data_IF_825802366343
#
_entry.id   IF_825802366343
#
_cell.length_a   1.000
_cell.length_b   1.000
_cell.length_c   1.000
_cell.angle_alpha   90.00
_cell.angle_beta   90.00
_cell.angle_gamma   90.00
#
_symmetry.space_group_name_H-M   'P 1'
#
loop_
_entity.id
_entity.type
_entity.pdbx_description
1 polymer ?
#
# COMPACT_ATOMS: atom_id res chain seq x y z
N UNK A 1 -12.08 -16.76 22.23
CA UNK A 1 -11.96 -15.95 21.85
C UNK A 1 -10.20 -15.46 21.50
N UNK A 2 -9.10 -15.95 20.78
CA UNK A 2 -8.00 -15.20 20.86
C UNK A 2 -7.44 -14.41 20.33
N UNK A 3 -7.59 -13.00 21.72
CA UNK A 3 -7.36 -12.09 21.91
C UNK A 3 -5.92 -11.61 22.02
N UNK A 4 -5.71 -11.75 20.52
CA UNK A 4 -3.89 -11.24 20.23
C UNK A 4 -3.39 -9.71 20.39
N UNK A 5 -2.70 -9.64 21.54
CA UNK A 5 -2.11 -7.66 21.31
C UNK A 5 -0.58 -7.98 20.69
N UNK A 6 -0.45 -6.83 20.13
CA UNK A 6 0.78 -6.78 19.77
C UNK A 6 1.93 -5.57 20.03
N UNK A 7 2.71 -5.59 20.67
CA UNK A 7 3.49 -4.99 21.81
C UNK A 7 4.31 -3.64 20.26
N UNK A 8 3.38 -2.59 20.55
CA UNK A 8 3.80 -1.63 19.77
C UNK A 8 5.18 -1.39 19.20
N UNK A 9 5.66 -0.71 18.18
CA UNK A 9 7.22 -0.53 18.36
C UNK A 9 7.04 1.12 19.04
N UNK A 10 7.60 1.78 20.16
CA UNK A 10 7.96 2.98 20.29
C UNK A 10 8.43 3.29 19.21
N UNK A 11 8.34 4.60 18.23
CA UNK A 11 7.65 5.14 17.30
C UNK A 11 9.45 5.86 17.46
N UNK A 12 10.22 4.91 16.92
CA UNK A 12 11.17 5.05 17.14
C UNK A 12 12.58 3.72 15.78
N UNK A 13 12.35 4.90 14.56
CA UNK A 13 13.27 4.71 13.72
C UNK A 13 12.75 5.93 12.26
N UNK A 14 12.33 7.29 12.51
CA UNK A 14 12.69 8.43 11.68
C UNK A 14 11.85 8.04 10.34
N UNK A 15 11.91 6.72 9.60
CA UNK A 15 11.08 7.05 8.30
C UNK A 15 9.84 7.50 8.47
N UNK A 16 8.83 7.88 6.96
CA UNK A 16 7.48 8.02 6.79
C UNK A 16 7.40 7.34 5.86
N UNK A 17 6.45 7.27 5.48
CA UNK A 17 5.28 6.07 4.16
C UNK A 17 4.30 6.65 3.76
N UNK A 18 4.45 6.66 2.36
CA UNK A 18 3.32 7.64 1.23
C UNK A 18 2.56 5.98 0.50
N UNK A 19 1.27 6.43 1.24
CA UNK A 19 0.46 5.70 0.31
C UNK A 19 -0.23 5.94 -0.39
N UNK A 20 -0.48 5.59 -1.30
CA UNK A 20 -1.21 6.40 -2.85
C UNK A 20 -2.22 5.04 -3.77
N UNK A 21 -3.45 6.28 -3.82
CA UNK A 21 -4.57 5.18 -4.67
C UNK A 21 -4.70 6.01 -5.69
N UNK A 22 -4.56 5.31 -6.76
CA UNK A 22 -4.89 5.78 -7.67
C UNK A 22 -6.76 4.91 -8.49
N UNK A 23 -7.29 5.71 -8.78
CA UNK A 23 -8.48 5.14 -9.67
C UNK A 23 -7.99 5.19 -11.55
N UNK A 24 -7.95 4.09 -11.93
CA UNK A 24 -7.70 3.81 -13.35
C UNK A 24 -9.11 4.08 -13.91
N UNK A 25 -9.45 4.68 -15.19
CA UNK A 25 -10.30 4.67 -16.27
C UNK A 25 -11.07 3.05 -16.76
N UNK A 26 -12.38 3.19 -16.69
CA UNK A 26 -13.05 1.98 -17.25
C UNK A 26 -12.21 1.68 -18.56
N UNK A 27 -11.81 0.58 -18.82
CA UNK A 27 -11.06 0.55 -20.09
C UNK A 27 -9.93 0.18 -20.23
N UNK A 28 -8.90 1.62 -19.48
CA UNK A 28 -7.70 1.51 -19.68
C UNK A 28 -6.42 0.69 -18.42
N UNK A 29 -7.54 -0.27 -17.96
CA UNK A 29 -6.63 -0.63 -17.27
C UNK A 29 -5.67 -1.92 -18.01
N UNK A 30 -5.48 -2.07 -18.85
CA UNK A 30 -4.53 -3.11 -19.78
C UNK A 30 -3.28 -1.96 -19.93
N UNK A 31 -3.46 -0.99 -20.58
CA UNK A 31 -2.13 0.20 -20.86
C UNK A 31 -2.03 0.75 -19.71
N UNK A 32 -2.50 0.66 -18.65
CA UNK A 32 -2.13 1.01 -17.61
C UNK A 32 -0.64 -0.25 -16.73
N UNK A 33 -1.26 -1.42 -16.89
CA UNK A 33 -0.50 -1.93 -16.38
C UNK A 33 0.67 -2.39 -17.28
N UNK A 34 0.98 -2.54 -18.57
CA UNK A 34 1.36 -2.91 -19.69
C UNK A 34 2.68 -1.55 -18.57
N UNK A 35 2.31 -0.65 -19.11
CA UNK A 35 3.01 0.92 -19.14
C UNK A 35 3.64 0.34 -17.48
N UNK A 36 3.01 0.20 -16.82
CA UNK A 36 3.33 0.24 -14.84
C UNK A 36 4.51 -0.76 -15.04
N UNK A 37 3.95 -1.81 -15.32
CA UNK A 37 4.88 -3.21 -15.41
C UNK A 37 6.17 -3.22 -15.93
N UNK A 38 6.41 -2.39 -17.20
CA UNK A 38 7.53 -2.08 -18.01
C UNK A 38 8.46 -1.05 -17.15
N UNK A 39 7.88 0.01 -16.65
CA UNK A 39 8.07 1.42 -16.25
C UNK A 39 8.76 1.13 -14.83
N UNK A 40 7.90 0.99 -13.63
CA UNK A 40 7.69 1.32 -12.54
C UNK A 40 9.79 0.75 -11.95
N UNK A 41 10.20 -0.18 -12.63
CA UNK A 41 11.27 -0.34 -12.06
C UNK A 41 12.71 0.47 -12.18
N UNK A 42 12.28 1.66 -12.95
CA UNK A 42 13.10 2.63 -12.75
C UNK A 42 12.65 3.64 -11.71
N UNK A 43 11.52 3.91 -11.41
CA UNK A 43 11.07 4.35 -9.74
C UNK A 43 11.42 3.84 -8.95
N UNK A 44 11.23 2.26 -8.69
CA UNK A 44 11.83 1.14 -7.64
C UNK A 44 13.32 1.58 -7.20
N UNK A 45 14.23 1.71 -8.48
CA UNK A 45 15.73 2.22 -8.08
C UNK A 45 15.97 2.92 -6.89
N UNK A 46 15.32 4.25 -7.26
CA UNK A 46 15.50 5.41 -6.42
C UNK A 46 14.09 5.71 -5.27
N UNK A 47 13.30 4.80 -4.94
CA UNK A 47 12.43 4.84 -4.34
C UNK A 47 12.23 3.20 -3.37
N UNK A 48 11.93 3.61 -2.44
CA UNK A 48 11.57 1.69 -1.81
C UNK A 48 9.83 1.44 -1.42
N UNK A 49 9.71 0.75 -2.54
CA UNK A 49 8.30 -0.07 -3.00
C UNK A 49 8.28 -0.71 -1.82
N UNK A 50 7.30 -1.01 -0.73
CA UNK A 50 6.96 -1.87 0.44
C UNK A 50 5.52 -2.90 0.18
N UNK A 51 5.04 -2.65 -0.79
CA UNK A 51 3.97 -3.10 -1.63
C UNK A 51 3.29 -2.40 -2.74
N UNK A 52 2.48 -2.92 -3.73
CA UNK A 52 1.94 -2.53 -4.96
C UNK A 52 0.70 -3.81 -5.06
N UNK A 53 -0.81 -3.33 -4.76
CA UNK A 53 -1.53 -4.12 -4.72
C UNK A 53 -3.02 -3.62 -6.08
N UNK A 54 -3.69 -4.52 -6.51
CA UNK A 54 -4.49 -4.03 -7.14
C UNK A 54 -5.92 -4.62 -6.24
N UNK A 55 -6.49 -3.76 -6.45
CA UNK A 55 -7.79 -3.57 -5.57
C UNK A 55 -9.07 -4.59 -6.47
N UNK A 56 -9.32 -6.16 -5.42
CA UNK A 56 -9.96 -7.20 -6.14
C UNK A 56 -11.52 -6.69 -5.29
N UNK A 57 -12.00 -6.24 -4.49
CA UNK A 57 -13.33 -5.73 -3.23
C UNK A 57 -12.96 -4.70 -2.66
N UNK A 58 -13.78 -3.55 -3.18
CA UNK A 58 -14.10 -2.62 -2.48
C UNK A 58 -13.65 -1.22 -2.77
N UNK A 59 -13.10 -1.13 -4.21
CA UNK A 59 -12.93 -0.63 -5.06
C UNK A 59 -12.35 -0.92 -6.45
N UNK A 60 -13.54 -1.58 -7.21
CA UNK A 60 -12.60 -1.99 -9.01
C UNK A 60 -11.89 -0.50 -9.27
N UNK A 61 -11.19 -1.36 -10.34
CA UNK A 61 -10.04 -0.65 -11.28
C UNK A 61 -9.27 0.33 -10.31
N UNK A 62 -8.79 -0.32 -9.04
CA UNK A 62 -8.49 1.05 -8.03
C UNK A 62 -6.81 0.44 -7.93
N UNK A 63 -5.86 0.69 -8.09
CA UNK A 63 -4.64 0.09 -7.54
C UNK A 63 -4.14 1.27 -6.33
N UNK A 64 -3.63 0.72 -5.01
CA UNK A 64 -2.99 0.87 -4.03
C UNK A 64 -1.28 0.46 -3.57
N UNK A 65 -0.52 1.37 -3.79
CA UNK A 65 1.32 1.36 -3.25
C UNK A 65 1.91 2.12 -2.65
N UNK A 66 2.53 1.72 -1.60
CA UNK A 66 2.98 2.17 -0.50
C UNK A 66 4.36 2.29 -0.54
N UNK A 67 5.29 3.25 -0.41
CA UNK A 67 6.78 4.07 -0.23
C UNK A 67 6.93 4.82 0.85
N UNK A 68 8.83 3.78 0.86
CA UNK A 68 9.32 4.16 2.53
C UNK A 68 10.09 5.35 1.73
N UNK A 69 10.28 6.43 2.40
CA UNK A 69 11.12 7.76 2.52
C UNK A 69 11.83 7.75 3.75
N UNK A 70 13.09 8.41 4.21
CA UNK A 70 13.57 8.37 5.65
C UNK A 70 13.11 9.96 5.97
N UNK A 71 12.45 11.19 5.03
CA UNK A 71 12.29 12.53 5.67
C UNK A 71 11.44 12.38 4.28
N UNK A 72 10.69 13.50 4.85
CA UNK A 72 9.55 14.45 3.84
C UNK A 72 10.65 15.25 2.60
N UNK A 73 11.88 15.24 3.30
CA UNK A 73 12.91 16.12 2.73
C UNK A 73 13.50 15.33 1.42
N UNK A 74 13.55 14.03 1.77
CA UNK A 74 14.17 12.79 1.21
C UNK A 74 13.06 12.86 0.11
N UNK A 75 11.68 12.54 0.76
CA UNK A 75 10.76 12.42 -0.29
C UNK A 75 10.45 13.12 -1.35
N UNK A 76 10.80 14.71 -0.85
CA UNK A 76 10.43 15.89 -1.93
C UNK A 76 11.65 15.67 -2.76
N UNK A 77 13.19 15.34 -2.58
CA UNK A 77 14.35 15.75 -3.70
C UNK A 77 14.13 14.18 -4.29
N UNK A 78 14.04 12.78 -3.76
CA UNK A 78 13.52 11.79 -4.90
C UNK A 78 12.47 11.63 -5.74
N UNK A 79 11.51 12.73 -5.23
CA UNK A 79 10.39 13.14 -6.52
C UNK A 79 10.76 14.04 -7.47
N UNK A 80 11.62 14.55 -6.95
CA UNK A 80 11.86 15.87 -8.04
C UNK A 80 12.96 15.32 -8.93
N UNK A 81 13.70 14.36 -8.47
CA UNK A 81 14.68 13.54 -8.97
C UNK A 81 14.03 13.29 -10.64
N UNK A 82 13.15 12.31 -9.81
CA UNK A 82 12.47 11.82 -10.75
C UNK A 82 11.97 12.44 -12.06
N UNK A 83 11.35 13.49 -11.66
CA UNK A 83 10.50 14.35 -12.74
C UNK A 83 11.23 15.03 -13.76
N UNK A 84 13.01 15.23 -13.00
CA UNK A 84 13.85 15.90 -14.42
C UNK A 84 14.58 14.95 -15.49
N UNK A 85 14.00 13.31 -14.74
CA UNK A 85 14.24 12.39 -15.82
C UNK A 85 13.09 12.42 -17.09
N UNK A 86 13.57 12.93 -18.23
CA UNK A 86 12.97 13.07 -19.63
C UNK A 86 12.20 11.74 -19.90
N UNK A 87 13.16 11.01 -19.74
CA UNK A 87 12.49 9.44 -20.10
C UNK A 87 11.24 8.72 -19.07
N UNK A 88 11.42 9.25 -17.98
CA UNK A 88 10.31 8.98 -17.06
C UNK A 88 9.17 9.63 -16.87
N UNK A 89 9.53 10.80 -17.10
CA UNK A 89 8.48 11.78 -17.58
C UNK A 89 7.49 11.51 -18.58
N UNK A 90 7.92 11.57 -19.80
CA UNK A 90 7.16 10.97 -21.09
C UNK A 90 7.23 10.10 -21.39
N UNK A 91 7.45 9.18 -21.35
CA UNK A 91 6.89 7.48 -21.18
C UNK A 91 6.11 7.05 -19.73
N UNK A 92 6.36 7.22 -18.87
CA UNK A 92 5.13 6.88 -17.48
C UNK A 92 4.83 7.92 -17.46
N UNK A 93 4.87 8.94 -16.72
CA UNK A 93 4.12 10.13 -15.85
C UNK A 93 3.05 10.92 -17.10
N UNK A 94 3.04 10.80 -18.35
CA UNK A 94 2.21 11.58 -18.86
C UNK A 94 1.28 10.32 -19.90
N UNK A 95 1.89 9.32 -20.25
CA UNK A 95 0.88 8.25 -20.41
C UNK A 95 0.10 7.50 -19.05
N UNK A 96 0.75 7.41 -18.33
CA UNK A 96 -0.22 7.10 -16.91
C UNK A 96 -1.61 8.06 -16.63
N UNK A 97 -1.43 9.14 -16.56
CA UNK A 97 -1.94 10.25 -16.86
C UNK A 97 -3.40 10.00 -17.10
N UNK A 98 -3.33 9.63 -18.52
CA UNK A 98 -4.49 9.28 -19.28
C UNK A 98 -4.98 8.11 -19.00
N UNK A 99 -4.59 7.84 -18.26
CA UNK A 99 -5.22 6.33 -18.05
C UNK A 99 -5.85 6.63 -16.21
N UNK A 100 -6.29 7.78 -15.94
CA UNK A 100 -6.54 8.01 -14.52
C UNK A 100 -7.59 8.64 -14.29
N UNK A 101 -8.42 8.29 -13.50
CA UNK A 101 -9.29 9.36 -13.44
C UNK A 101 -9.15 10.01 -12.26
N UNK A 102 -8.76 9.52 -10.97
CA UNK A 102 -8.53 10.37 -9.67
C UNK A 102 -6.96 9.68 -8.94
N UNK A 103 -6.47 10.80 -8.10
CA UNK A 103 -5.32 10.41 -7.29
C UNK A 103 -5.41 11.19 -5.88
N UNK A 104 -5.02 10.55 -4.74
CA UNK A 104 -4.91 10.49 -3.67
C UNK A 104 -3.77 10.08 -3.00
N UNK A 105 -3.12 10.59 -1.80
CA UNK A 105 -1.99 9.70 -1.24
C UNK A 105 -2.33 10.33 0.29
N UNK A 106 -1.33 9.77 1.11
CA UNK A 106 -1.63 9.81 2.68
C UNK A 106 -0.50 9.23 2.91
N UNK A 107 -0.12 10.66 3.88
CA UNK A 107 1.28 10.51 5.00
C UNK A 107 1.27 9.18 6.03
N UNK A 108 2.04 8.78 6.03
CA UNK A 108 2.00 7.19 7.22
C UNK A 108 3.09 7.51 7.79
N UNK A 109 2.84 7.40 9.35
CA UNK A 109 3.99 6.58 10.43
C UNK A 109 3.50 5.02 10.98
N UNK A 110 4.55 4.53 10.70
CA UNK A 110 4.38 2.73 10.67
C UNK A 110 4.55 2.95 12.27
N UNK A 111 3.42 1.91 12.92
CA UNK A 111 3.21 1.88 14.73
C UNK A 111 3.38 0.64 14.69
N UNK A 112 3.65 -0.71 13.60
CA UNK A 112 3.72 -2.17 13.77
C UNK A 112 4.48 -2.22 12.33
N UNK A 113 5.03 -3.45 12.46
CA UNK A 113 5.38 -4.13 11.45
C UNK A 113 6.19 -6.05 12.20
N UNK A 114 5.32 -7.00 11.32
CA UNK A 114 6.09 -8.28 11.82
C UNK A 114 7.27 -8.34 11.61
N UNK A 115 7.56 -9.21 12.29
CA UNK A 115 9.27 -9.67 12.51
C UNK A 115 9.56 -10.73 11.29
N UNK A 116 9.09 -11.00 10.81
CA UNK A 116 9.00 -12.23 9.70
C UNK A 116 8.53 -12.00 8.29
N UNK A 117 9.73 -11.60 8.04
CA UNK A 117 9.22 -10.88 6.22
C UNK A 117 9.20 -12.46 5.65
N UNK A 118 8.15 -12.95 4.56
CA UNK A 118 8.11 -13.75 3.74
C UNK A 118 8.03 -13.78 2.47
N UNK A 119 9.28 -14.54 1.81
CA UNK A 119 8.33 -14.30 0.27
C UNK A 119 7.47 -15.23 -0.27
N UNK A 120 6.88 -15.77 0.39
CA UNK A 120 5.24 -16.06 -0.28
C UNK A 120 4.37 -15.13 -0.67
N UNK A 121 3.45 -15.20 -2.05
CA UNK A 121 2.80 -14.42 -2.20
C UNK A 121 1.39 -14.48 -1.35
N UNK A 122 0.72 -13.80 -0.75
CA UNK A 122 -0.57 -13.52 -0.02
C UNK A 122 -1.64 -12.74 -0.62
N UNK A 123 -2.51 -13.11 0.41
CA UNK A 123 -3.76 -12.31 -0.40
C UNK A 123 -3.72 -11.12 1.06
N UNK A 124 -4.42 -9.53 1.09
CA UNK A 124 -4.40 -8.77 1.60
C UNK A 124 -5.30 -8.10 1.97
N UNK A 125 -6.02 -7.47 3.15
CA UNK A 125 -6.84 -6.51 3.68
C UNK A 125 -6.19 -5.56 3.99
N UNK A 126 -6.56 -4.59 3.26
CA UNK A 126 -6.27 -2.82 3.81
C UNK A 126 -7.14 -2.54 4.79
N UNK A 127 -7.85 -2.14 5.79
CA UNK A 127 -8.30 -2.02 6.59
C UNK A 127 -8.10 0.15 7.55
N UNK A 128 -8.65 0.57 7.23
CA UNK A 128 -8.49 2.07 8.01
C UNK A 128 -9.34 2.18 9.00
N UNK A 129 -9.19 2.10 10.11
CA UNK A 129 -9.75 2.39 11.26
C UNK A 129 -9.58 3.36 12.29
N UNK A 130 -10.38 4.09 13.02
CA UNK A 130 -10.27 4.61 14.44
C UNK A 130 -9.27 4.59 15.28
N UNK A 131 -9.48 2.81 15.50
CA UNK A 131 -9.14 2.06 15.99
C UNK A 131 -7.49 1.33 16.08
N UNK A 132 -6.51 2.54 17.21
CA UNK A 132 -5.06 1.48 16.86
C UNK A 132 -4.31 0.38 17.10
N UNK A 133 -5.52 -0.64 17.68
CA UNK A 133 -5.69 -1.81 17.98
C UNK A 133 -6.33 -2.65 16.91
N UNK A 134 -6.33 -4.18 16.60
CA UNK A 134 -6.71 -4.87 15.94
C UNK A 134 -7.22 -6.18 16.45
N UNK A 135 -8.42 -6.86 16.84
CA UNK A 135 -8.88 -7.62 17.28
C UNK A 135 -8.85 -8.65 15.84
N UNK A 136 -8.41 -9.78 16.08
CA UNK A 136 -8.71 -10.64 15.13
C UNK A 136 -9.23 -11.40 15.59
N UNK A 137 -10.33 -12.05 14.39
CA UNK A 137 -11.05 -13.09 15.40
C UNK A 137 -10.56 -14.44 14.60
N UNK A 138 -9.90 -14.22 13.08
CA UNK A 138 -9.40 -15.30 12.70
C UNK A 138 -7.96 -16.00 12.49
N UNK A 139 -7.94 -17.12 13.06
CA UNK A 139 -6.22 -17.77 13.06
C UNK A 139 -5.52 -17.63 11.71
N UNK A 140 -6.31 -17.62 10.82
CA UNK A 140 -5.55 -17.68 9.21
C UNK A 140 -5.14 -16.87 9.05
N UNK A 141 -5.47 -15.21 9.36
CA UNK A 141 -4.67 -14.17 8.96
C UNK A 141 -3.74 -13.79 10.24
N UNK A 142 -2.59 -12.94 9.49
CA UNK A 142 -1.94 -12.24 10.45
C UNK A 142 -1.83 -10.65 10.32
N UNK A 143 -1.59 -9.86 11.37
CA UNK A 143 -1.13 -8.43 10.66
C UNK A 143 0.37 -8.11 10.16
N UNK A 144 0.30 -7.56 9.01
CA UNK A 144 1.54 -8.21 8.65
C UNK A 144 2.26 -6.26 8.60
N UNK A 145 1.39 -5.24 8.73
CA UNK A 145 1.32 -3.89 9.06
C UNK A 145 0.57 -2.92 9.77
N UNK A 146 1.10 -2.12 10.88
CA UNK A 146 0.17 -0.64 10.93
C UNK A 146 1.01 0.53 11.06
N UNK A 147 -0.27 1.35 10.36
CA UNK A 147 1.10 2.43 10.37
C UNK A 147 -0.95 3.64 10.97
N UNK A 148 -0.02 4.75 11.53
CA UNK A 148 -1.40 5.83 11.38
C UNK A 148 -1.19 6.85 10.61
N UNK A 149 -2.52 6.91 9.99
CA UNK A 149 -2.56 9.02 9.43
C UNK A 149 -1.99 9.75 9.63
N UNK A 150 -0.95 10.52 8.96
CA UNK A 150 -0.40 11.82 10.05
C UNK A 150 -0.85 12.88 9.05
N UNK A 151 -0.89 12.70 7.30
CA UNK A 151 -1.89 13.97 6.58
C UNK A 151 -2.25 13.20 5.60
N UNK A 152 -3.59 13.98 5.36
CA UNK A 152 -4.25 13.33 4.24
C UNK A 152 -5.60 12.42 4.50
N UNK A 153 -5.92 12.14 3.37
CA UNK A 153 -7.62 11.49 3.89
C UNK A 153 -7.28 10.61 5.16
N UNK A 154 -8.55 10.55 6.16
CA UNK A 154 -8.44 9.67 7.20
C UNK A 154 -7.55 9.84 8.03
N UNK A 155 -6.74 10.80 8.17
CA UNK A 155 -5.93 11.72 9.18
C UNK A 155 -6.33 11.20 10.59
N UNK A 156 -5.51 10.81 11.49
CA UNK A 156 -5.88 10.58 12.87
C UNK A 156 -6.21 9.41 13.11
N UNK A 157 -6.61 8.43 11.80
CA UNK A 157 -7.15 6.94 11.79
C UNK A 157 -5.86 6.12 11.61
N UNK A 158 -5.58 4.82 11.41
CA UNK A 158 -4.90 3.78 11.36
C UNK A 158 -5.40 2.88 10.11
N UNK A 159 -4.31 2.55 9.80
CA UNK A 159 -4.15 1.36 8.40
C UNK A 159 -3.42 0.56 8.67
N UNK A 160 -4.30 -0.83 8.36
CA UNK A 160 -3.92 -1.72 8.61
C UNK A 160 -3.78 -2.74 7.71
N UNK A 161 -2.67 -3.22 7.50
CA UNK A 161 -2.54 -4.52 6.54
C UNK A 161 -2.29 -6.07 6.79
N UNK A 162 -3.53 -6.83 6.74
CA UNK A 162 -3.79 -8.37 6.85
C UNK A 162 -2.83 -8.53 5.76
N UNK A 163 -2.74 -9.69 6.09
CA UNK A 163 -2.30 -11.27 5.04
C UNK A 163 -2.78 -12.21 5.12
N UNK A 164 -3.28 -13.06 4.19
CA UNK A 164 -3.85 -14.71 4.16
C UNK A 164 -3.43 -15.65 2.97
N UNK A 165 -3.13 -16.78 3.26
CA UNK A 165 -2.90 -17.48 2.23
C UNK A 165 -4.38 -17.24 0.95
N UNK A 166 -5.43 -17.57 1.59
CA UNK A 166 -6.45 -17.52 0.68
C UNK A 166 -7.48 -16.19 0.83
N UNK A 167 -7.97 -15.88 0.08
CA UNK A 167 -9.11 -14.55 -0.08
C UNK A 167 -10.01 -14.95 1.19
N UNK A 168 -10.36 -16.34 1.43
CA UNK A 168 -11.56 -16.52 2.52
C UNK A 168 -10.80 -16.50 3.96
N UNK A 169 -9.46 -16.61 4.18
CA UNK A 169 -9.13 -16.23 5.30
C UNK A 169 -9.23 -15.06 6.02
N UNK A 170 -9.46 -14.08 4.48
CA UNK A 170 -9.47 -12.14 4.94
C UNK A 170 -11.12 -12.11 5.57
N UNK A 171 -12.14 -13.14 5.22
CA UNK A 171 -13.30 -12.21 5.04
C UNK A 171 -13.58 -12.76 6.52
N UNK A 172 -13.34 -13.27 7.65
CA UNK A 172 -14.13 -12.81 9.28
C UNK A 172 -13.05 -12.15 10.23
N UNK A 173 -12.97 -11.26 9.18
CA UNK A 173 -12.50 -9.84 10.52
C UNK A 173 -14.06 -8.65 10.18
N UNK A 174 -14.46 -8.81 11.78
CA UNK A 174 -15.43 -8.29 12.46
C UNK A 174 -15.07 -6.89 11.61
N UNK A 175 -16.16 -6.59 10.95
CA UNK A 175 -16.43 -4.96 10.31
C UNK A 175 -16.69 -4.05 11.77
N UNK A 176 -15.69 -3.10 12.24
CA UNK A 176 -15.83 -2.11 12.66
C UNK A 176 -16.71 -0.61 12.20
N UNK A 177 -17.84 -0.61 12.70
CA UNK A 177 -18.41 0.86 12.62
C UNK A 177 -17.16 1.87 12.46
N UNK A 178 -17.89 2.96 11.09
CA UNK A 178 -16.56 3.93 10.84
C UNK A 178 -15.04 3.42 9.83
N UNK A 179 -15.12 1.91 9.95
CA UNK A 179 -14.41 1.64 8.76
C UNK A 179 -14.29 1.40 7.50
N UNK A 180 -13.40 1.40 7.07
CA UNK A 180 -13.01 1.65 5.17
C UNK A 180 -12.46 -0.05 4.88
N UNK A 181 -12.66 -0.81 3.81
CA UNK A 181 -11.91 -2.22 3.59
C UNK A 181 -12.07 -2.33 2.59
N UNK A 182 -10.45 -2.60 1.66
CA UNK A 182 -10.31 -3.39 0.33
C UNK A 182 -9.58 -4.70 0.41
N UNK A 183 -10.00 -5.47 -0.11
CA UNK A 183 -9.26 -7.05 -0.48
C UNK A 183 -8.13 -6.81 -1.87
N UNK A 184 -7.47 -6.92 -1.67
CA UNK A 184 -6.57 -6.86 -2.70
C UNK A 184 -5.31 -7.57 -2.85
N UNK A 185 -4.64 -8.11 -4.28
CA UNK A 185 -4.09 -8.76 -4.64
C UNK A 185 -2.43 -8.17 -5.03
N UNK A 186 -1.68 -8.98 -4.94
CA UNK A 186 0.01 -8.30 -4.92
C UNK A 186 -0.68 -7.93 -7.07
N UNK A 187 0.07 -6.85 -7.19
CA UNK A 187 0.76 -6.78 -8.79
C UNK A 187 1.25 -7.47 -9.23
N UNK A 188 1.28 -7.88 -10.44
CA UNK A 188 2.34 -8.67 -11.41
C UNK A 188 3.84 -8.19 -11.13
N UNK A 189 4.23 -7.00 -11.18
CA UNK A 189 5.27 -6.48 -11.10
C UNK A 189 5.99 -6.30 -9.86
N UNK A 190 5.34 -6.76 -9.12
CA UNK A 190 5.41 -6.25 -7.08
C UNK A 190 6.73 -7.09 -7.00
N UNK A 191 6.68 -8.19 -7.13
CA UNK A 191 7.42 -9.04 -7.58
C UNK A 191 9.30 -9.06 -7.97
N UNK A 192 9.20 -7.96 -9.24
CA UNK A 192 10.19 -7.50 -10.02
C UNK A 192 11.03 -6.20 -9.55
N UNK A 193 9.81 -5.68 -8.85
CA UNK A 193 10.33 -3.96 -8.10
C UNK A 193 11.01 -4.78 -6.52
N UNK A 194 10.85 -6.13 -6.49
CA UNK A 194 11.51 -6.45 -5.11
C UNK A 194 10.86 -5.71 -3.65
N UNK A 195 9.31 -5.43 -3.73
CA UNK A 195 8.58 -5.28 -2.30
C UNK A 195 8.51 -6.49 -1.12
N UNK A 196 8.47 -5.70 -0.21
CA UNK A 196 8.14 -6.56 0.94
C UNK A 196 6.44 -7.56 0.74
N UNK A 197 5.87 -6.62 0.36
CA UNK A 197 4.10 -7.04 0.46
C UNK A 197 4.48 -7.63 -0.97
N UNK A 198 4.44 -9.11 -1.25
CA UNK A 198 4.08 -9.81 -2.95
C UNK A 198 2.85 -10.50 -3.09
#
# INVERSE_FOLDING_TARGET
MLQRSWPLLKATKEKIYELRIYDILPGKYDKFHRLTSELLPLRASVSRCQGYWIVQLGAINQVAHMWEYDSLKHRYDTRNALLRDVDWKHRYIDERQLCLSAQSNMLLRMTYLESNSSILSFKYLMKITPEKELVLTTPAASLAASYVVVTGEHEGKYVHILKGKLLDDLLEVEPTPGTISKIMGPARWSSAIGCLWR
#
